data_IF_461686641706
#
_entry.id   IF_461686641706
#
_cell.length_a   1.000
_cell.length_b   1.000
_cell.length_c   1.000
_cell.angle_alpha   90.00
_cell.angle_beta   90.00
_cell.angle_gamma   90.00
#
_symmetry.space_group_name_H-M   'P 1'
#
loop_
_entity.id
_entity.type
_entity.pdbx_description
1 polymer ?
#
# COMPACT_ATOMS: atom_id res chain seq x y z
N UNK A 1 -16.10 25.79 3.87
CA UNK A 1 -16.00 24.74 3.69
C UNK A 1 -15.45 23.94 3.10
N UNK A 2 -14.37 22.58 3.95
CA UNK A 2 -13.48 21.86 3.23
C UNK A 2 -14.33 21.43 2.12
N UNK A 3 -13.75 21.63 1.00
CA UNK A 3 -13.96 20.81 -0.41
C UNK A 3 -14.24 19.24 -0.07
N UNK A 4 -14.89 18.69 -0.41
CA UNK A 4 -14.64 17.05 -0.65
C UNK A 4 -13.36 17.06 -1.29
N UNK A 5 -12.60 15.91 -1.00
CA UNK A 5 -11.72 15.33 -2.04
C UNK A 5 -11.89 15.26 -3.47
N UNK A 6 -11.16 16.37 -3.98
CA UNK A 6 -11.50 16.58 -5.60
C UNK A 6 -11.45 15.33 -6.44
N UNK A 7 -12.73 14.73 -6.60
CA UNK A 7 -12.64 13.62 -7.51
C UNK A 7 -11.49 13.71 -8.75
N UNK A 8 -11.08 14.57 -9.40
CA UNK A 8 -9.76 14.72 -9.74
C UNK A 8 -8.20 14.32 -9.21
N UNK A 9 -8.54 14.48 -7.79
CA UNK A 9 -7.26 14.25 -6.81
C UNK A 9 -6.99 12.32 -6.66
N UNK A 10 -8.47 12.17 -6.53
CA UNK A 10 -8.24 10.13 -6.39
C UNK A 10 -7.55 9.61 -7.59
N UNK A 11 -8.35 10.96 -9.09
CA UNK A 11 -8.20 9.84 -10.28
C UNK A 11 -6.59 10.13 -10.86
N UNK A 12 -6.21 11.14 -9.84
CA UNK A 12 -4.90 11.20 -10.13
C UNK A 12 -3.79 10.44 -9.35
N UNK A 13 -4.15 9.54 -8.32
CA UNK A 13 -3.50 9.24 -7.64
C UNK A 13 -3.62 7.50 -8.26
N UNK A 14 -5.10 7.61 -8.94
CA UNK A 14 -5.25 6.20 -9.62
C UNK A 14 -4.47 6.32 -10.56
N UNK A 15 -4.06 6.64 -11.72
CA UNK A 15 -3.97 7.20 -12.52
C UNK A 15 -2.05 7.24 -12.45
N UNK A 16 -1.17 7.26 -11.16
CA UNK A 16 0.17 7.00 -10.69
C UNK A 16 0.12 5.86 -10.36
N UNK A 17 -0.88 5.32 -9.93
CA UNK A 17 -0.92 3.38 -9.67
C UNK A 17 -0.58 3.01 -10.71
N UNK A 18 -1.15 3.16 -12.02
CA UNK A 18 -0.90 2.49 -13.14
C UNK A 18 0.11 3.11 -13.80
N UNK A 19 0.30 3.70 -14.17
CA UNK A 19 1.66 4.17 -14.22
C UNK A 19 3.20 3.50 -13.50
N UNK A 20 2.44 3.65 -12.12
CA UNK A 20 3.51 2.78 -11.74
C UNK A 20 3.69 1.66 -11.80
N UNK A 21 2.70 0.88 -11.77
CA UNK A 21 2.74 -0.44 -12.21
C UNK A 21 2.98 -1.07 -14.14
N UNK A 22 2.79 -0.15 -14.67
CA UNK A 22 2.99 -0.50 -15.81
C UNK A 22 4.58 -0.09 -16.41
N UNK A 23 5.20 0.65 -15.35
CA UNK A 23 6.99 0.90 -15.23
C UNK A 23 7.61 -0.66 -15.13
N UNK A 24 6.49 -1.31 -14.55
CA UNK A 24 7.16 -2.85 -14.15
C UNK A 24 6.74 -3.76 -14.61
N UNK A 25 6.06 -3.51 -16.09
CA UNK A 25 5.79 -4.61 -16.96
C UNK A 25 6.91 -5.61 -17.43
N UNK A 26 6.49 -6.53 -17.32
CA UNK A 26 7.41 -7.72 -17.41
C UNK A 26 8.30 -8.11 -16.77
N UNK A 27 8.05 -8.00 -15.08
CA UNK A 27 8.92 -8.14 -13.91
C UNK A 27 8.13 -9.45 -13.38
N UNK A 28 8.81 -10.33 -12.70
CA UNK A 28 8.14 -11.74 -12.32
C UNK A 28 6.48 -11.71 -11.83
N UNK A 29 6.59 -10.63 -10.88
CA UNK A 29 5.49 -9.93 -10.01
C UNK A 29 3.88 -9.32 -10.86
N UNK A 30 4.27 -8.97 -11.67
CA UNK A 30 3.12 -7.26 -12.25
C UNK A 30 1.99 -8.60 -12.44
N UNK A 31 1.46 -9.74 -12.83
CA UNK A 31 0.26 -9.99 -12.66
C UNK A 31 -0.03 -10.37 -11.09
N UNK A 32 0.44 -10.85 -10.44
CA UNK A 32 0.16 -10.30 -8.93
C UNK A 32 0.31 -9.16 -8.42
N UNK A 33 0.52 -7.85 -8.54
CA UNK A 33 0.57 -6.78 -8.26
C UNK A 33 -0.55 -6.20 -9.22
N UNK A 34 -0.80 -6.10 -10.78
CA UNK A 34 -2.10 -5.72 -11.11
C UNK A 34 -3.11 -6.59 -9.72
N UNK A 35 -3.34 -7.98 -9.85
CA UNK A 35 -4.29 -8.62 -9.00
C UNK A 35 -3.98 -7.83 -7.16
N UNK A 36 -3.40 -7.58 -6.79
CA UNK A 36 -3.41 -6.98 -5.51
C UNK A 36 -3.91 -5.41 -5.79
N UNK A 37 -3.48 -4.80 -6.69
CA UNK A 37 -3.75 -3.16 -6.73
C UNK A 37 -5.37 -3.14 -7.23
N UNK A 38 -6.20 -4.08 -7.92
CA UNK A 38 -7.09 -4.26 -8.35
C UNK A 38 -8.52 -4.62 -8.17
N UNK A 39 -9.74 -3.84 -7.60
CA UNK A 39 -10.04 -2.77 -8.12
C UNK A 39 -9.36 -1.71 -7.54
N UNK A 40 -9.30 -0.62 -7.56
CA UNK A 40 -8.70 -0.01 -6.45
C UNK A 40 -9.58 0.38 -5.44
N UNK A 41 -9.07 1.00 -4.25
CA UNK A 41 -9.77 1.11 -2.49
C UNK A 41 -10.62 2.45 -2.84
N UNK A 42 -10.89 3.17 -2.10
CA UNK A 42 -11.54 4.45 -1.98
C UNK A 42 -10.06 5.55 -1.73
N UNK A 43 -9.14 5.13 -1.99
CA UNK A 43 -7.77 5.77 -1.56
C UNK A 43 -8.30 7.03 -0.71
N UNK A 44 -8.48 6.91 -0.15
CA UNK A 44 -8.26 7.61 1.35
C UNK A 44 -7.61 8.33 1.95
N UNK A 45 -6.72 7.73 2.32
CA UNK A 45 -4.98 7.65 2.81
C UNK A 45 -4.26 8.70 1.88
N UNK A 46 -3.77 8.35 0.50
CA UNK A 46 -3.37 9.40 -0.71
C UNK A 46 -3.97 10.72 -0.41
N UNK A 47 -5.08 10.36 -0.82
CA UNK A 47 -6.25 11.74 -0.68
C UNK A 47 -6.05 12.63 0.65
N UNK A 48 -5.87 12.07 1.81
CA UNK A 48 -5.51 12.40 2.76
C UNK A 48 -4.06 13.42 2.76
N UNK A 49 -2.97 12.64 2.41
CA UNK A 49 -1.86 13.16 2.16
C UNK A 49 -1.83 14.50 1.21
N UNK A 50 -2.63 14.37 0.19
CA UNK A 50 -2.38 15.26 -0.46
C UNK A 50 -3.16 16.95 -0.06
N UNK A 51 -4.01 16.61 0.35
CA UNK A 51 -5.06 17.77 0.97
C UNK A 51 -4.23 18.60 1.92
N UNK A 52 -3.09 17.35 3.36
CA UNK A 52 -2.45 17.89 4.24
C UNK A 52 -1.32 18.59 3.16
N UNK A 53 -0.92 18.45 2.29
CA UNK A 53 0.14 18.89 1.45
C UNK A 53 -0.59 20.61 1.24
N UNK A 54 -1.55 20.36 0.73
CA UNK A 54 -2.08 21.62 -0.03
C UNK A 54 -2.59 22.71 1.42
N UNK A 55 -2.96 22.05 2.37
CA UNK A 55 -3.59 22.64 3.31
C UNK A 55 -2.32 23.46 4.24
N UNK A 56 -0.63 23.26 3.95
CA UNK A 56 0.45 23.87 4.42
C UNK A 56 0.87 24.43 3.21
N UNK A 57 0.64 24.30 2.02
CA UNK A 57 1.02 25.52 1.10
C UNK A 57 2.01 24.49 0.29
N UNK A 58 1.85 23.11 0.24
CA UNK A 58 2.97 22.14 -0.55
C UNK A 58 2.89 21.78 -1.81
N UNK A 59 3.27 21.70 -2.96
CA UNK A 59 2.91 21.72 -4.12
C UNK A 59 2.96 20.03 -4.49
N UNK A 60 1.37 20.31 -4.83
CA UNK A 60 0.92 18.56 -5.05
C UNK A 60 1.79 17.85 -6.36
N UNK A 61 1.80 18.71 -7.39
CA UNK A 61 2.75 17.39 -8.42
C UNK A 61 4.03 17.41 -7.55
N UNK A 62 4.54 17.50 -6.28
CA UNK A 62 6.07 17.46 -5.84
C UNK A 62 6.00 16.19 -4.72
N UNK A 63 4.58 15.98 -4.68
CA UNK A 63 4.05 14.89 -3.53
C UNK A 63 3.06 14.22 -3.87
N UNK A 64 2.91 14.32 -4.94
CA UNK A 64 1.73 12.82 -5.71
C UNK A 64 2.88 11.23 -6.19
N UNK A 65 3.98 11.44 -6.06
CA UNK A 65 4.50 10.52 -5.86
C UNK A 65 4.16 9.60 -4.39
N UNK A 66 4.53 10.36 -3.14
CA UNK A 66 4.28 10.01 -1.92
C UNK A 66 2.74 9.36 -2.02
N UNK A 67 2.11 10.25 -2.11
CA UNK A 67 0.72 9.70 -2.34
C UNK A 67 0.13 8.41 -3.60
N UNK A 68 0.57 8.35 -4.40
CA UNK A 68 1.23 6.80 -5.09
C UNK A 68 1.38 5.77 -4.01
N UNK A 69 2.96 6.03 -3.40
CA UNK A 69 3.08 5.00 -2.74
C UNK A 69 2.68 4.39 -1.18
N UNK A 70 1.64 5.44 -0.43
CA UNK A 70 1.48 5.43 0.26
C UNK A 70 -0.10 4.67 0.15
N UNK A 71 -0.85 4.77 -1.50
CA UNK A 71 -2.09 3.92 -1.49
C UNK A 71 -1.19 2.30 -1.98
N UNK A 72 -0.15 1.76 -2.75
CA UNK A 72 0.53 1.28 -2.81
C UNK A 72 0.66 0.13 -1.65
N UNK A 73 1.47 0.85 -0.80
CA UNK A 73 1.37 0.43 0.59
C UNK A 73 0.45 -0.26 1.23
N UNK A 74 -0.58 0.78 1.35
CA UNK A 74 -2.03 0.17 1.61
C UNK A 74 -2.57 -0.99 1.00
N UNK A 75 -2.40 -1.13 -0.04
CA UNK A 75 -3.19 -2.03 -0.99
C UNK A 75 -1.98 -3.75 -0.49
N UNK A 76 -0.89 -3.29 -0.36
CA UNK A 76 0.60 -4.40 -0.13
C UNK A 76 -0.26 -4.83 1.29
N UNK A 77 -0.55 -4.12 2.53
CA UNK A 77 -1.20 -4.22 3.88
C UNK A 77 -2.40 -5.24 3.72
N UNK A 78 -3.13 -4.83 3.15
CA UNK A 78 -4.43 -5.73 2.83
C UNK A 78 -4.19 -6.89 2.02
N UNK A 79 -3.40 -7.11 1.17
CA UNK A 79 -2.99 -8.43 0.80
C UNK A 79 -2.20 -9.49 1.92
N UNK A 80 -1.43 -8.92 2.65
CA UNK A 80 -1.02 -9.49 4.29
C UNK A 80 -1.76 -9.61 5.15
N UNK A 81 -2.66 -8.84 5.12
CA UNK A 81 -3.92 -9.18 6.29
C UNK A 81 -4.37 -10.44 5.67
N UNK A 82 -5.33 -10.16 4.55
CA UNK A 82 -6.12 -11.26 4.01
C UNK A 82 -5.48 -12.64 4.26
N UNK A 83 -4.25 -12.65 4.22
CA UNK A 83 -3.37 -13.58 4.37
C UNK A 83 -3.06 -14.21 5.78
N UNK A 84 -3.15 -13.37 6.67
CA UNK A 84 -3.06 -13.60 8.02
C UNK A 84 -4.26 -13.90 8.66
N UNK A 85 -5.35 -12.93 8.14
CA UNK A 85 -7.02 -13.81 8.73
C UNK A 85 -7.56 -14.52 7.85
N UNK A 86 -6.70 -15.31 6.81
CA UNK A 86 -7.86 -16.42 6.29
C UNK A 86 -8.94 -16.08 4.99
N UNK A 87 -8.82 -14.49 4.94
CA UNK A 87 -10.16 -14.25 4.20
C UNK A 87 -10.20 -14.57 2.48
N UNK A 88 -11.42 -15.29 2.38
CA UNK A 88 -10.92 -15.97 1.12
C UNK A 88 -11.16 -14.81 -0.04
N UNK A 89 -12.07 -13.77 0.36
CA UNK A 89 -12.38 -13.07 -0.36
C UNK A 89 -11.95 -11.20 0.20
N UNK A 90 -11.55 -10.12 -1.19
CA UNK A 90 -11.84 -8.74 -0.98
C UNK A 90 -12.39 -8.12 -1.85
N UNK A 91 -13.07 -7.32 -1.47
CA UNK A 91 -14.03 -6.86 -2.13
C UNK A 91 -14.75 -7.92 -3.25
N UNK A 92 -15.15 -8.42 -3.05
CA UNK A 92 -16.28 -9.47 -3.93
C UNK A 92 -15.04 -10.28 -5.04
N UNK A 93 -13.78 -10.41 -4.93
CA UNK A 93 -12.94 -11.08 -5.63
C UNK A 93 -12.27 -12.26 -4.54
N UNK A 94 -11.50 -13.14 -5.39
CA UNK A 94 -10.73 -14.24 -4.60
C UNK A 94 -9.91 -13.26 -4.05
N UNK A 95 -8.98 -13.45 -2.54
CA UNK A 95 -8.20 -12.80 -2.28
C UNK A 95 -7.05 -13.11 -2.71
N UNK A 96 -5.78 -12.29 -2.74
CA UNK A 96 -4.34 -13.02 -3.16
C UNK A 96 -3.94 -14.39 -3.56
N UNK A 97 -3.75 -14.47 -2.15
CA UNK A 97 -3.25 -15.95 -1.57
C UNK A 97 -4.39 -17.23 -2.22
N UNK A 98 -5.57 -17.23 -2.31
CA UNK A 98 -6.60 -17.62 -3.07
C UNK A 98 -6.25 -17.56 -4.62
N UNK A 99 -6.23 -16.72 -5.00
CA UNK A 99 -6.25 -16.60 -6.82
C UNK A 99 -4.81 -16.99 -7.37
N UNK A 100 -3.48 -16.99 -6.49
CA UNK A 100 -2.35 -17.40 -6.64
C UNK A 100 -1.81 -18.68 -5.73
N UNK A 101 -1.45 -17.76 -4.73
CA UNK A 101 -0.81 -18.34 -3.21
C UNK A 101 -0.28 -17.60 -2.43
N UNK A 102 0.09 -18.23 -1.09
CA UNK A 102 0.66 -17.71 -0.22
C UNK A 102 1.48 -16.84 -0.49
N UNK A 103 2.89 -17.24 -1.02
CA UNK A 103 4.45 -16.48 -1.61
C UNK A 103 3.83 -15.69 -2.45
N UNK A 104 2.83 -15.54 -3.13
CA UNK A 104 2.37 -14.36 -3.94
C UNK A 104 2.16 -13.58 -3.69
N UNK A 105 1.49 -13.65 -2.11
CA UNK A 105 0.39 -12.30 -1.04
C UNK A 105 1.36 -11.94 -0.70
N UNK A 106 2.76 -12.69 0.10
CA UNK A 106 3.63 -12.35 0.73
C UNK A 106 4.59 -10.98 0.21
N UNK A 107 4.87 -11.97 -1.09
CA UNK A 107 5.90 -10.82 -1.83
C UNK A 107 5.11 -9.75 -2.71
N UNK A 108 4.15 -9.76 -3.16
CA UNK A 108 3.10 -9.03 -3.67
C UNK A 108 2.70 -7.77 -2.50
N UNK A 109 2.68 -8.18 -1.47
CA UNK A 109 2.98 -6.64 -0.69
C UNK A 109 4.34 -6.33 0.20
N UNK A 110 5.19 -6.72 0.28
CA UNK A 110 6.77 -6.62 -0.03
C UNK A 110 7.17 -5.55 -0.73
N UNK A 111 6.83 -6.26 -2.26
CA UNK A 111 7.13 -5.44 -3.55
C UNK A 111 6.57 -4.08 -3.39
N UNK A 112 5.08 -4.16 -2.82
CA UNK A 112 4.12 -2.56 -2.70
C UNK A 112 5.08 -1.79 -1.19
N UNK A 113 5.20 -2.17 -0.37
CA UNK A 113 5.99 -1.89 0.83
C UNK A 113 7.10 -0.76 0.38
N UNK A 114 7.60 -1.68 -0.76
CA UNK A 114 8.88 -1.40 -0.82
C UNK A 114 9.05 0.04 -1.82
N UNK A 115 7.87 -0.37 -2.92
CA UNK A 115 7.50 0.87 -3.56
C UNK A 115 7.22 2.03 -3.18
N UNK A 116 6.77 2.26 -1.94
CA UNK A 116 6.63 3.35 -0.94
C UNK A 116 8.17 4.21 -1.02
N UNK A 117 8.76 3.54 -0.51
CA UNK A 117 10.07 4.21 -0.52
C UNK A 117 10.61 4.26 -1.65
N UNK A 118 10.63 3.93 -3.15
CA UNK A 118 10.89 4.32 -3.82
C UNK A 118 10.14 5.68 -4.52
N UNK A 119 8.96 5.31 -3.78
CA UNK A 119 8.22 6.78 -4.55
C UNK A 119 7.85 8.59 -3.64
N UNK A 120 8.62 7.67 -2.28
CA UNK A 120 9.16 8.86 -1.77
C UNK A 120 10.39 9.69 -2.17
N UNK A 121 11.17 8.85 -2.51
CA UNK A 121 12.34 8.95 -3.08
C UNK A 121 12.23 9.89 -4.30
N UNK A 122 10.84 9.51 -5.31
CA UNK A 122 10.63 10.52 -6.41
C UNK A 122 10.71 11.50 -5.65
N UNK A 123 9.87 11.99 -4.59
CA UNK A 123 9.57 13.57 -4.19
C UNK A 123 10.42 14.42 -4.05
N UNK A 124 11.86 13.95 -4.21
CA UNK A 124 13.23 14.46 -4.26
C UNK A 124 13.32 15.19 -5.32
N UNK A 125 13.28 13.78 -6.31
CA UNK A 125 13.72 14.04 -8.14
C UNK A 125 12.87 14.98 -8.60
N UNK A 126 12.00 15.43 -7.66
CA UNK A 126 10.54 16.90 -7.87
C UNK A 126 10.64 18.04 -7.45
N UNK A 127 11.86 18.13 -6.21
CA UNK A 127 12.08 19.55 -5.63
C UNK A 127 11.87 19.10 -4.31
N UNK A 128 11.47 18.48 -3.86
CA UNK A 128 11.07 18.66 -2.27
C UNK A 128 12.55 18.84 -1.60
N UNK A 129 12.74 19.31 -0.88
CA UNK A 129 14.27 19.26 0.21
C UNK A 129 14.60 18.04 0.89
N UNK A 130 15.76 17.84 0.70
CA UNK A 130 16.23 16.04 0.88
C UNK A 130 16.08 15.72 2.86
N UNK A 131 15.89 16.66 3.47
CA UNK A 131 15.77 17.05 4.78
C UNK A 131 13.93 16.51 5.18
N UNK A 132 13.20 17.39 4.02
CA UNK A 132 11.80 17.01 4.34
C UNK A 132 11.51 15.50 3.55
N UNK A 133 11.86 15.14 3.08
CA UNK A 133 12.09 13.30 1.80
C UNK A 133 12.58 12.94 3.38
N UNK A 134 13.20 12.96 3.98
CA UNK A 134 14.52 12.14 4.97
C UNK A 134 13.37 12.15 6.15
N UNK A 135 12.45 13.22 6.70
CA UNK A 135 11.78 12.92 7.81
C UNK A 135 10.65 12.19 7.31
N UNK A 136 10.17 11.97 5.87
CA UNK A 136 8.99 11.86 5.62
C UNK A 136 9.31 10.14 5.67
N UNK A 137 10.45 9.83 5.34
CA UNK A 137 10.76 7.89 5.26
C UNK A 137 10.77 7.80 6.60
N UNK A 138 11.14 8.52 7.95
CA UNK A 138 11.51 8.54 9.14
C UNK A 138 9.99 8.15 9.99
N UNK A 139 9.31 9.18 9.31
CA UNK A 139 7.50 8.97 10.19
C UNK A 139 6.53 7.77 9.14
N UNK A 140 7.10 7.60 7.80
CA UNK A 140 6.41 6.32 7.35
C UNK A 140 6.87 5.01 7.41
N UNK A 141 8.16 5.08 8.24
CA UNK A 141 8.86 3.87 8.33
C UNK A 141 8.18 3.36 10.23
N UNK A 142 8.59 4.43 11.19
CA UNK A 142 7.78 4.04 12.31
C UNK A 142 6.14 3.90 12.29
N UNK A 143 5.33 4.69 11.50
CA UNK A 143 4.00 4.29 11.12
C UNK A 143 3.89 2.52 10.56
N UNK A 144 4.84 2.23 9.79
CA UNK A 144 4.59 0.72 8.86
C UNK A 144 5.34 0.03 10.35
N UNK A 145 5.91 0.25 11.27
CA UNK A 145 6.66 -0.42 12.43
C UNK A 145 5.32 -0.74 13.26
N UNK A 146 4.70 0.44 13.48
CA UNK A 146 3.49 0.27 14.43
C UNK A 146 2.14 -0.13 13.93
N UNK A 147 1.81 -0.26 12.45
CA UNK A 147 1.26 -1.04 11.81
C UNK A 147 1.27 -2.61 12.03
N UNK A 148 2.38 -2.79 11.95
CA UNK A 148 3.13 -3.94 12.54
C UNK A 148 2.58 -4.59 14.11
N UNK A 149 2.95 -4.07 14.76
CA UNK A 149 2.83 -3.96 16.10
C UNK A 149 1.41 -3.96 16.55
N UNK A 150 0.78 -3.17 15.59
CA UNK A 150 -0.88 -3.35 15.96
C UNK A 150 -1.57 -4.88 15.20
N UNK A 151 -1.04 -5.39 14.12
CA UNK A 151 -1.55 -6.47 13.95
C UNK A 151 -1.07 -7.61 15.01
N UNK A 152 0.42 -7.56 15.09
CA UNK A 152 0.53 -8.72 16.07
C UNK A 152 0.12 -8.68 17.54
N UNK A 153 -0.86 -7.58 18.01
CA UNK A 153 -1.53 -7.45 19.12
C UNK A 153 -2.56 -8.26 18.81
N UNK A 154 -3.20 -7.85 17.98
CA UNK A 154 -4.67 -8.28 17.53
C UNK A 154 -4.70 -9.70 17.36
N UNK A 155 -3.71 -10.32 16.81
CA UNK A 155 -3.60 -11.60 16.80
C UNK A 155 -3.65 -12.42 17.97
N UNK A 156 -2.44 -11.95 19.11
CA UNK A 156 -1.94 -12.42 20.27
C UNK A 156 -3.44 -11.61 21.21
N UNK A 157 -4.61 -11.46 20.79
CA UNK A 157 -6.19 -10.64 21.44
C UNK A 157 -6.73 -12.00 20.59
N UNK A 158 -6.85 -12.65 19.34
CA UNK A 158 -7.41 -13.97 18.85
C UNK A 158 -7.37 -14.73 19.00
N UNK A 159 -6.68 -15.27 19.99
CA UNK A 159 -6.01 -16.25 20.51
C UNK A 159 -5.34 -17.55 19.51
N UNK A 160 -4.58 -16.46 18.48
CA UNK A 160 -3.89 -17.29 17.48
C UNK A 160 -2.37 -17.16 17.50
N UNK A 161 -2.52 -18.78 17.91
CA UNK A 161 -1.08 -19.83 18.50
C UNK A 161 -1.28 -21.06 18.34
N UNK A 162 -2.77 -21.79 18.22
CA UNK A 162 -2.98 -23.07 18.08
C UNK A 162 -3.85 -23.37 16.98
N UNK A 163 -3.70 -23.81 15.72
CA UNK A 163 -4.57 -24.15 14.49
C UNK A 163 -4.17 -23.93 12.81
N UNK A 164 -3.28 -23.33 13.04
CA UNK A 164 -2.41 -23.19 11.50
C UNK A 164 -1.60 -24.05 10.72
N UNK A 165 -0.81 -25.45 11.16
CA UNK A 165 -0.40 -25.78 10.87
C UNK A 165 -0.84 -27.14 10.49
N UNK A 166 -1.77 -27.58 9.71
CA UNK A 166 -2.34 -28.99 9.44
C UNK A 166 -1.78 -30.00 9.21
N UNK A 167 -1.32 -31.22 9.78
CA UNK A 167 -0.71 -32.53 9.28
C UNK A 167 -0.81 -32.73 7.94
N UNK A 168 -0.38 -32.54 6.91
CA UNK A 168 -0.63 -33.57 5.47
C UNK A 168 -0.05 -34.87 5.83
N UNK A 169 -0.02 -36.01 5.76
CA UNK A 169 0.37 -36.72 5.64
C UNK A 169 1.28 -37.21 4.35
N UNK A 170 2.24 -37.85 4.21
CA UNK A 170 2.92 -38.31 3.09
C UNK A 170 2.04 -39.30 2.28
#
# INVERSE_FOLDING_TARGET
MPTPLAAATLDAVADGIAVWLAGHAGEPLVDVLDWTLCPPGKLVRPALLLESAAAVGGSYEQVLPAAVGVGLAHSGSLAHDDLIDGDDLRRGRPAVHRRFDAASAVLSGDALFFALFQQVGECRRRGVPDEAVAEAMEILAEAGRQAACGVARELAWSGGGEGAMGDDPV
#
